data_IF_189812849544
#
_entry.id   IF_189812849544
#
_cell.length_a   1.000
_cell.length_b   1.000
_cell.length_c   1.000
_cell.angle_alpha   90.00
_cell.angle_beta   90.00
_cell.angle_gamma   90.00
#
_symmetry.space_group_name_H-M   'P 1'
#
loop_
_entity.id
_entity.type
_entity.pdbx_description
1 polymer ?
#
# COMPACT_ATOMS: atom_id res chain seq x y z
N UNK A 1 -5.06 48.21 -17.20
CA UNK A 1 -4.37 46.96 -16.94
C UNK A 1 -4.83 45.76 -17.96
N UNK A 2 -6.07 45.55 -18.42
CA UNK A 2 -6.74 44.63 -19.17
C UNK A 2 -6.20 44.77 -20.76
N UNK A 3 -6.05 46.19 -21.04
CA UNK A 3 -5.19 46.33 -22.87
C UNK A 3 -3.58 45.29 -22.76
N UNK A 4 -2.91 46.08 -21.24
CA UNK A 4 -1.51 45.31 -21.63
C UNK A 4 -1.84 44.02 -21.93
N UNK A 5 -2.49 43.23 -20.85
CA UNK A 5 -2.75 41.89 -20.98
C UNK A 5 -3.04 41.19 -22.67
N UNK A 6 -3.63 41.83 -23.15
CA UNK A 6 -4.33 41.27 -24.22
C UNK A 6 -2.86 41.37 -25.66
N UNK A 7 -2.51 42.64 -25.41
CA UNK A 7 -0.74 43.25 -26.32
C UNK A 7 -0.39 42.05 -25.93
N UNK A 8 0.03 42.04 -24.51
CA UNK A 8 0.99 40.30 -24.40
C UNK A 8 0.75 39.17 -24.96
N UNK A 9 -0.40 38.94 -24.77
CA UNK A 9 -1.23 37.68 -25.78
C UNK A 9 -1.26 37.76 -27.25
N UNK A 10 -1.66 38.83 -27.47
CA UNK A 10 -1.36 38.71 -29.07
C UNK A 10 0.18 38.43 -29.41
N UNK A 11 1.03 38.95 -28.60
CA UNK A 11 2.71 38.54 -29.19
C UNK A 11 3.05 37.70 -29.01
N UNK A 12 2.71 36.87 -28.00
CA UNK A 12 2.79 35.05 -27.76
C UNK A 12 1.99 34.65 -28.90
N UNK A 13 1.12 34.95 -29.06
CA UNK A 13 0.32 34.17 -30.23
C UNK A 13 0.96 34.25 -31.42
N UNK A 14 0.87 35.52 -31.98
CA UNK A 14 1.99 35.62 -33.00
C UNK A 14 3.88 34.88 -33.49
N UNK A 15 4.34 35.00 -32.07
CA UNK A 15 5.35 34.62 -32.10
C UNK A 15 5.33 32.80 -32.23
N UNK A 16 4.36 32.62 -32.19
CA UNK A 16 3.75 30.51 -32.06
C UNK A 16 3.43 30.62 -32.90
N UNK A 17 2.97 31.13 -33.75
CA UNK A 17 2.35 31.05 -35.38
C UNK A 17 3.93 31.04 -36.35
N UNK A 18 4.65 32.03 -36.09
CA UNK A 18 5.87 32.16 -36.75
C UNK A 18 6.82 30.87 -36.34
N UNK A 19 7.08 30.78 -35.22
CA UNK A 19 7.40 29.35 -35.40
C UNK A 19 7.04 28.29 -35.97
N UNK A 20 5.63 28.15 -35.60
CA UNK A 20 5.16 26.35 -36.77
C UNK A 20 5.58 27.06 -38.07
N UNK A 21 5.32 27.85 -38.40
CA UNK A 21 5.72 28.29 -40.12
C UNK A 21 7.06 28.10 -40.81
N UNK A 22 7.82 28.60 -39.71
CA UNK A 22 9.03 28.21 -39.84
C UNK A 22 9.65 27.29 -39.82
N UNK A 23 9.19 25.90 -38.55
CA UNK A 23 8.94 24.53 -38.76
C UNK A 23 9.02 23.72 -39.38
N UNK A 24 8.18 23.94 -40.43
CA UNK A 24 7.20 23.36 -41.26
C UNK A 24 7.73 23.57 -42.93
N UNK A 25 8.47 25.05 -42.93
CA UNK A 25 9.18 25.44 -43.88
C UNK A 25 10.30 24.32 -43.72
N UNK A 26 11.19 24.24 -42.51
CA UNK A 26 12.24 23.40 -42.18
C UNK A 26 12.31 22.10 -42.49
N UNK A 27 10.92 21.34 -42.48
CA UNK A 27 10.19 19.62 -42.26
C UNK A 27 10.71 19.68 -44.06
N UNK A 28 9.73 20.85 -44.89
CA UNK A 28 9.75 20.70 -46.18
C UNK A 28 11.25 21.16 -47.18
N UNK A 29 12.11 21.44 -46.61
CA UNK A 29 13.45 21.94 -47.01
C UNK A 29 14.34 20.79 -46.69
N UNK A 30 14.05 19.43 -46.33
CA UNK A 30 14.70 17.95 -45.20
C UNK A 30 14.32 17.40 -46.38
N UNK A 31 13.05 17.31 -46.93
CA UNK A 31 12.69 15.98 -47.69
C UNK A 31 13.26 16.22 -49.89
N UNK A 32 13.31 17.56 -49.63
CA UNK A 32 14.23 18.00 -51.15
C UNK A 32 15.38 17.91 -51.34
N UNK A 33 16.30 17.60 -49.96
CA UNK A 33 17.98 17.43 -50.45
C UNK A 33 18.26 16.27 -50.13
N UNK A 34 17.45 14.96 -49.93
CA UNK A 34 18.06 13.96 -49.82
C UNK A 34 17.23 12.99 -50.86
N UNK A 35 16.69 13.63 -51.68
CA UNK A 35 15.94 13.21 -53.27
C UNK A 35 17.13 13.45 -54.24
N UNK A 36 17.89 14.21 -54.26
CA UNK A 36 18.91 14.19 -55.53
C UNK A 36 20.81 14.16 -55.38
N UNK A 37 21.14 12.90 -54.41
CA UNK A 37 22.22 12.57 -54.31
C UNK A 37 22.44 11.01 -54.61
N UNK A 38 21.33 10.16 -55.08
CA UNK A 38 21.55 8.33 -55.15
C UNK A 38 21.40 8.95 -56.74
N UNK A 39 21.95 8.75 -57.75
CA UNK A 39 22.78 8.79 -59.06
C UNK A 39 23.87 8.12 -58.92
N UNK A 40 23.93 6.85 -59.64
CA UNK A 40 24.99 5.46 -60.24
C UNK A 40 25.94 4.94 -59.05
N UNK A 41 24.58 3.95 -58.73
CA UNK A 41 25.78 2.80 -59.61
C UNK A 41 24.54 1.34 -59.46
N UNK A 42 24.89 0.69 -60.24
CA UNK A 42 24.28 -1.08 -60.59
C UNK A 42 22.68 -1.15 -59.87
N UNK A 43 22.20 -1.67 -61.60
CA UNK A 43 20.99 -2.76 -61.01
C UNK A 43 21.34 -3.80 -61.06
N UNK A 44 19.97 -4.36 -60.09
CA UNK A 44 19.76 -5.89 -60.34
C UNK A 44 18.30 -5.80 -60.37
N UNK A 45 17.36 -6.63 -61.24
CA UNK A 45 16.09 -6.47 -61.70
C UNK A 45 15.76 -7.35 -60.36
N UNK A 46 14.47 -6.93 -60.25
CA UNK A 46 13.18 -7.87 -59.84
C UNK A 46 13.24 -8.62 -59.00
N UNK A 47 12.14 -8.30 -57.70
CA UNK A 47 10.93 -8.96 -57.58
C UNK A 47 10.81 -8.63 -56.39
N UNK A 48 8.91 -8.43 -56.47
CA UNK A 48 8.14 -8.50 -55.38
C UNK A 48 7.71 -7.74 -53.99
N UNK A 49 7.07 -6.45 -54.14
CA UNK A 49 5.99 -6.47 -52.87
C UNK A 49 5.76 -7.73 -51.88
N UNK A 50 6.35 -7.81 -50.61
CA UNK A 50 4.93 -8.12 -49.71
C UNK A 50 5.74 -7.06 -48.30
N UNK A 51 5.14 -6.40 -48.03
CA UNK A 51 5.37 -5.67 -47.08
C UNK A 51 3.99 -5.84 -46.06
N UNK A 52 4.29 -6.74 -45.41
CA UNK A 52 3.42 -7.52 -44.26
C UNK A 52 3.61 -9.13 -44.15
N UNK A 53 4.72 -9.08 -43.28
CA UNK A 53 4.82 -10.41 -42.66
C UNK A 53 4.37 -10.04 -41.01
N UNK A 54 3.15 -10.40 -41.20
CA UNK A 54 2.33 -11.12 -39.66
C UNK A 54 3.40 -11.43 -38.27
N UNK A 55 3.37 -10.91 -37.37
CA UNK A 55 3.86 -11.61 -35.94
C UNK A 55 4.10 -12.52 -36.35
N UNK A 56 5.17 -13.12 -35.45
CA UNK A 56 5.95 -14.34 -35.60
C UNK A 56 4.87 -15.27 -35.33
N UNK A 57 4.81 -16.68 -36.03
CA UNK A 57 3.72 -17.86 -35.46
C UNK A 57 4.25 -18.17 -34.27
N UNK A 58 5.36 -17.48 -33.53
CA UNK A 58 5.93 -18.08 -32.31
C UNK A 58 5.18 -17.45 -31.53
N UNK A 59 5.00 -15.81 -31.97
CA UNK A 59 4.69 -14.63 -30.43
C UNK A 59 3.44 -15.18 -30.60
N UNK A 60 2.57 -15.06 -31.67
CA UNK A 60 1.31 -15.13 -31.52
C UNK A 60 0.92 -16.61 -30.33
N UNK A 61 1.08 -17.67 -30.49
CA UNK A 61 1.71 -18.57 -29.47
C UNK A 61 2.10 -18.47 -28.31
N UNK A 62 2.93 -18.04 -28.25
CA UNK A 62 3.25 -17.20 -27.05
C UNK A 62 2.15 -16.48 -26.32
N UNK A 63 1.63 -15.62 -26.81
CA UNK A 63 0.49 -14.60 -26.62
C UNK A 63 -0.90 -15.69 -26.32
N UNK A 64 -0.99 -16.61 -26.79
CA UNK A 64 -2.16 -17.66 -26.65
C UNK A 64 -2.20 -18.22 -25.67
N UNK A 65 -0.68 -18.72 -25.08
CA UNK A 65 -0.43 -19.56 -23.63
C UNK A 65 -0.23 -18.25 -22.70
N UNK A 66 0.24 -17.21 -22.79
CA UNK A 66 -0.12 -16.35 -21.75
C UNK A 66 -1.78 -16.08 -21.16
N UNK A 67 -2.11 -16.03 -22.61
CA UNK A 67 -3.92 -15.29 -22.19
C UNK A 67 -4.52 -16.65 -21.41
N UNK A 68 -4.07 -17.95 -21.92
CA UNK A 68 -4.53 -19.04 -21.14
C UNK A 68 -3.95 -19.42 -20.03
N UNK A 69 -2.76 -18.75 -19.44
CA UNK A 69 -2.15 -18.91 -18.19
C UNK A 69 -2.83 -17.69 -17.39
N UNK A 70 -2.89 -16.46 -17.58
CA UNK A 70 -3.62 -15.31 -16.85
C UNK A 70 -5.69 -15.78 -16.87
N UNK A 71 -5.81 -16.38 -17.39
CA UNK A 71 -7.46 -17.07 -17.69
C UNK A 71 -7.27 -17.94 -16.16
N UNK A 72 -6.53 -19.05 -16.73
CA UNK A 72 -6.78 -20.21 -15.19
C UNK A 72 -6.30 -19.10 -14.10
N UNK A 73 -5.23 -18.48 -13.95
CA UNK A 73 -4.99 -18.32 -12.54
C UNK A 73 -6.20 -16.80 -12.12
N UNK A 74 -6.40 -16.46 -12.80
CA UNK A 74 -7.94 -15.69 -12.86
C UNK A 74 -8.99 -16.24 -11.93
N UNK A 75 -9.09 -17.44 -12.85
CA UNK A 75 -10.42 -18.40 -11.90
C UNK A 75 -9.50 -18.56 -10.79
N UNK A 76 -8.46 -19.43 -10.55
CA UNK A 76 -8.06 -20.15 -9.24
C UNK A 76 -8.03 -19.10 -8.07
N UNK A 77 -8.04 -18.12 -8.75
CA UNK A 77 -8.24 -16.69 -7.20
C UNK A 77 -9.22 -16.13 -7.07
N UNK A 78 -10.78 -16.30 -8.26
CA UNK A 78 -11.86 -16.35 -7.68
C UNK A 78 -12.53 -17.47 -6.92
N UNK A 79 -12.11 -18.55 -7.28
CA UNK A 79 -11.89 -19.98 -6.51
C UNK A 79 -12.20 -19.80 -5.10
N UNK A 80 -10.24 -19.11 -4.89
CA UNK A 80 -10.17 -19.02 -3.34
C UNK A 80 -11.03 -17.48 -2.92
N UNK A 81 -11.45 -16.76 -3.67
CA UNK A 81 -11.68 -15.44 -2.98
C UNK A 81 -13.35 -16.07 -2.74
N UNK A 82 -13.77 -16.99 -3.79
CA UNK A 82 -15.46 -17.86 -3.12
C UNK A 82 -15.44 -18.37 -1.66
N UNK A 83 -13.94 -19.50 -1.34
CA UNK A 83 -13.83 -20.27 -0.62
C UNK A 83 -13.37 -19.11 0.92
N UNK A 84 -12.87 -17.85 0.75
CA UNK A 84 -12.89 -17.33 1.69
C UNK A 84 -14.17 -16.73 2.28
N UNK A 85 -14.66 -16.16 1.36
CA UNK A 85 -16.18 -15.54 1.68
C UNK A 85 -16.94 -15.84 2.49
N UNK A 86 -17.01 -17.69 1.89
CA UNK A 86 -17.85 -18.66 2.40
C UNK A 86 -17.08 -19.04 4.04
N UNK A 87 -15.92 -19.39 4.07
CA UNK A 87 -15.58 -19.12 5.33
C UNK A 87 -15.78 -18.33 6.35
N UNK A 88 -15.82 -17.15 6.31
CA UNK A 88 -16.35 -15.46 6.43
C UNK A 88 -17.67 -15.89 6.80
N UNK A 89 -18.77 -15.97 5.99
CA UNK A 89 -20.15 -16.34 6.39
C UNK A 89 -20.45 -17.45 7.36
N UNK A 90 -19.62 -18.49 7.27
CA UNK A 90 -19.61 -19.38 8.22
C UNK A 90 -19.05 -18.88 9.73
N UNK A 91 -18.34 -18.41 9.67
CA UNK A 91 -18.09 -17.86 10.99
C UNK A 91 -18.54 -16.63 11.50
N UNK A 92 -18.95 -15.74 10.95
CA UNK A 92 -19.98 -15.14 11.33
C UNK A 92 -21.33 -15.67 11.90
N UNK A 93 -22.11 -16.40 11.07
CA UNK A 93 -23.14 -17.62 11.65
C UNK A 93 -22.58 -17.79 13.07
N UNK A 94 -21.88 -18.41 13.15
CA UNK A 94 -21.39 -19.32 14.55
C UNK A 94 -21.38 -17.98 15.83
N UNK A 95 -20.58 -16.75 15.67
CA UNK A 95 -20.34 -16.09 16.29
C UNK A 95 -22.38 -15.48 16.92
N UNK A 96 -23.06 -15.00 15.64
CA UNK A 96 -24.33 -14.71 15.74
C UNK A 96 -24.75 -15.85 16.68
N UNK A 97 -24.65 -17.29 16.46
CA UNK A 97 -25.72 -18.41 16.93
C UNK A 97 -24.83 -18.11 18.80
N UNK A 98 -23.64 -17.73 19.23
CA UNK A 98 -22.80 -18.11 20.27
C UNK A 98 -23.90 -16.76 20.96
N UNK A 99 -23.75 -15.58 20.40
CA UNK A 99 -24.26 -14.31 20.76
C UNK A 99 -25.91 -15.11 21.33
N UNK A 100 -26.50 -15.46 20.54
CA UNK A 100 -27.89 -16.20 20.74
C UNK A 100 -28.03 -16.45 21.65
N UNK A 101 -27.52 -17.79 22.14
CA UNK A 101 -27.09 -18.65 23.33
C UNK A 101 -26.88 -17.29 24.48
N UNK A 102 -26.26 -16.59 24.34
CA UNK A 102 -25.30 -15.92 25.66
C UNK A 102 -26.73 -14.76 26.09
N UNK A 103 -27.67 -14.28 24.92
CA UNK A 103 -28.42 -13.57 25.26
C UNK A 103 -29.54 -14.40 26.05
N UNK A 104 -29.93 -15.59 25.33
CA UNK A 104 -30.90 -16.28 25.96
C UNK A 104 -30.43 -16.75 27.34
N UNK A 105 -29.18 -16.55 27.60
CA UNK A 105 -28.72 -17.45 29.13
C UNK A 105 -29.05 -16.05 30.23
N UNK A 106 -28.87 -14.86 29.90
CA UNK A 106 -28.57 -13.79 30.35
C UNK A 106 -30.39 -13.50 30.61
N UNK A 107 -30.96 -13.62 30.12
CA UNK A 107 -32.78 -13.13 30.20
C UNK A 107 -33.45 -14.74 30.67
N UNK A 108 -32.76 -15.33 30.79
CA UNK A 108 -33.32 -16.74 31.55
C UNK A 108 -32.30 -16.71 33.05
N UNK A 109 -31.24 -16.20 33.43
CA UNK A 109 -30.66 -15.50 34.63
C UNK A 109 -31.76 -14.27 35.14
N UNK A 110 -32.23 -13.73 34.79
CA UNK A 110 -33.19 -12.16 34.99
C UNK A 110 -34.53 -12.66 35.16
N UNK A 111 -35.15 -14.08 34.85
CA UNK A 111 -36.35 -14.07 35.11
C UNK A 111 -36.16 -15.33 36.39
N UNK A 112 -35.04 -15.98 36.74
CA UNK A 112 -34.96 -16.41 37.91
C UNK A 112 -34.89 -15.51 39.36
N UNK A 113 -34.82 -14.99 38.93
CA UNK A 113 -34.37 -13.73 40.49
C UNK A 113 -35.44 -12.86 40.98
N UNK A 114 -36.47 -13.64 40.03
CA UNK A 114 -37.91 -13.06 40.64
C UNK A 114 -39.17 -13.66 41.85
N UNK A 115 -38.51 -14.57 42.40
CA UNK A 115 -39.52 -15.43 43.26
C UNK A 115 -38.20 -15.92 44.53
N UNK A 116 -38.68 -15.44 45.58
CA UNK A 116 -38.86 -16.04 46.76
C UNK A 116 -37.65 -15.80 47.56
N UNK A 117 -37.60 -14.30 48.31
CA UNK A 117 -36.96 -14.12 49.20
C UNK A 117 -37.74 -15.35 50.35
N UNK A 118 -37.30 -16.09 51.01
CA UNK A 118 -37.75 -16.34 52.55
C UNK A 118 -36.44 -17.52 52.89
N UNK A 119 -36.30 -16.93 54.16
CA UNK A 119 -35.32 -17.26 55.23
C UNK A 119 -35.29 -18.71 55.29
N UNK A 120 -33.86 -19.48 55.11
CA UNK A 120 -33.69 -20.78 56.23
C UNK A 120 -32.69 -20.27 56.40
N UNK A 121 -31.53 -20.72 57.60
CA UNK A 121 -30.72 -21.40 58.06
C UNK A 121 -30.64 -22.81 58.23
N UNK A 122 -29.71 -23.31 57.75
CA UNK A 122 -28.97 -24.10 58.37
C UNK A 122 -27.73 -24.97 58.16
N UNK A 123 -26.79 -25.09 58.94
CA UNK A 123 -25.51 -25.69 58.76
C UNK A 123 -25.58 -27.39 57.75
N UNK A 124 -24.64 -27.95 56.94
CA UNK A 124 -24.25 -29.00 57.64
C UNK A 124 -22.45 -28.82 57.43
N UNK A 125 -21.70 -29.14 58.74
CA UNK A 125 -20.64 -30.75 58.84
C UNK A 125 -20.04 -31.16 57.44
N UNK A 126 -18.59 -30.99 57.97
CA UNK A 126 -17.85 -31.75 56.89
C UNK A 126 -18.23 -33.00 57.11
N UNK A 127 -17.66 -33.52 55.93
CA UNK A 127 -15.96 -34.84 56.48
C UNK A 127 -15.42 -34.45 55.50
N UNK A 128 -14.00 -35.00 55.79
CA UNK A 128 -12.87 -35.13 55.34
C UNK A 128 -12.46 -36.12 54.10
N UNK A 129 -11.57 -36.03 53.32
CA UNK A 129 -10.77 -36.15 52.94
C UNK A 129 -9.94 -35.82 51.71
N UNK A 130 -8.44 -35.53 51.58
CA UNK A 130 -7.26 -35.76 51.11
C UNK A 130 -7.71 -35.83 49.80
N UNK A 131 -6.37 -35.09 49.02
CA UNK A 131 -5.17 -35.24 49.32
C UNK A 131 -5.06 -34.06 47.83
N UNK A 132 -4.16 -33.07 48.33
CA UNK A 132 -2.92 -32.60 47.30
C UNK A 132 -2.31 -31.23 47.39
N UNK A 133 -0.74 -31.19 47.99
CA UNK A 133 0.19 -30.21 48.53
C UNK A 133 0.25 -29.33 47.62
N UNK A 134 0.27 -28.05 47.66
CA UNK A 134 1.24 -27.00 47.66
C UNK A 134 1.57 -25.84 48.59
N UNK A 135 2.69 -25.26 48.53
CA UNK A 135 2.92 -24.40 49.97
C UNK A 135 2.66 -23.35 49.62
N UNK A 136 1.68 -22.10 50.12
CA UNK A 136 1.67 -20.83 50.54
C UNK A 136 3.25 -19.91 50.69
N UNK A 137 3.57 -18.83 49.80
CA UNK A 137 3.96 -17.75 50.50
C UNK A 137 4.08 -16.33 49.77
N UNK A 138 2.63 -15.43 50.43
CA UNK A 138 2.60 -14.14 50.54
C UNK A 138 3.65 -13.22 51.41
N UNK A 139 3.73 -12.53 51.57
CA UNK A 139 3.41 -11.17 52.08
C UNK A 139 3.29 -10.37 51.42
N UNK A 140 2.39 -8.87 51.65
CA UNK A 140 1.52 -7.72 52.53
C UNK A 140 1.84 -6.74 51.38
N UNK A 141 0.43 -6.34 51.48
CA UNK A 141 -0.31 -4.79 51.24
C UNK A 141 0.73 -3.31 51.40
N UNK A 142 0.54 -2.41 50.65
CA UNK A 142 -0.42 -1.42 50.04
C UNK A 142 0.73 -0.19 51.39
N UNK A 143 0.35 1.34 50.72
CA UNK A 143 -0.54 2.07 50.34
C UNK A 143 -0.55 3.22 49.41
N UNK A 144 -1.29 3.89 48.86
CA UNK A 144 -1.52 5.59 48.65
C UNK A 144 -1.04 6.42 47.32
N UNK A 145 -1.33 7.46 47.01
CA UNK A 145 -2.55 8.07 47.07
C UNK A 145 -2.91 9.51 45.28
N UNK A 146 -3.70 9.67 45.23
CA UNK A 146 -4.27 10.67 44.72
C UNK A 146 -4.29 11.21 43.36
N UNK A 147 -4.69 11.96 42.43
CA UNK A 147 -5.89 12.30 42.03
C UNK A 147 -5.99 13.04 40.63
N UNK A 148 -6.91 12.77 40.07
CA UNK A 148 -7.76 14.14 39.32
C UNK A 148 -7.28 14.97 38.52
N UNK A 149 -7.79 15.05 37.31
CA UNK A 149 -9.35 15.14 36.56
C UNK A 149 -9.18 15.54 34.99
N UNK A 150 -10.41 14.96 34.38
CA UNK A 150 -11.29 16.10 33.55
C UNK A 150 -10.98 16.93 32.56
N UNK A 151 -11.51 17.17 31.32
CA UNK A 151 -12.71 16.85 30.77
C UNK A 151 -12.99 17.01 29.65
N UNK A 152 -13.60 16.28 28.70
CA UNK A 152 -14.45 17.04 27.56
C UNK A 152 -13.73 17.05 25.93
N UNK A 153 -14.67 16.57 24.83
CA UNK A 153 -15.86 16.32 24.54
C UNK A 153 -15.38 15.89 22.64
N UNK A 154 -16.43 14.66 22.58
CA UNK A 154 -17.39 14.06 21.78
C UNK A 154 -16.78 14.57 20.20
N UNK A 155 -16.55 13.49 19.60
CA UNK A 155 -16.62 13.85 18.30
C UNK A 155 -17.05 11.83 18.01
N UNK A 156 -18.92 11.65 17.29
CA UNK A 156 -19.21 10.13 17.58
C UNK A 156 -18.98 9.24 16.19
N UNK A 157 -17.64 8.31 15.68
CA UNK A 157 -18.41 7.36 14.11
C UNK A 157 -17.72 5.98 14.84
N UNK A 158 -18.82 5.24 14.66
CA UNK A 158 -19.23 3.74 15.31
C UNK A 158 -18.01 3.07 14.48
N UNK A 159 -17.70 1.88 15.61
CA UNK A 159 -16.79 0.97 15.77
C UNK A 159 -16.89 -0.35 14.69
N UNK A 160 -15.35 -0.46 13.97
CA UNK A 160 -16.09 -1.57 13.32
C UNK A 160 -14.61 -2.65 14.31
N UNK A 161 -15.09 -3.21 15.34
CA UNK A 161 -13.94 -4.11 15.77
C UNK A 161 -13.82 -5.41 14.99
N UNK A 162 -12.78 -5.85 14.57
CA UNK A 162 -12.00 -6.51 14.07
C UNK A 162 -10.74 -7.15 14.67
N UNK A 163 -11.33 -7.60 16.04
CA UNK A 163 -10.67 -8.35 16.69
C UNK A 163 -10.02 -9.36 16.35
N UNK A 164 -8.79 -9.37 15.09
CA UNK A 164 -7.66 -10.25 14.91
C UNK A 164 -7.18 -10.70 16.17
N UNK A 165 -6.81 -11.82 16.63
CA UNK A 165 -6.06 -11.83 17.65
C UNK A 165 -4.92 -11.57 17.96
N UNK A 166 -5.22 -10.61 18.92
CA UNK A 166 -3.71 -9.78 19.53
C UNK A 166 -2.63 -10.54 19.85
N UNK A 167 -2.42 -11.26 19.32
CA UNK A 167 -0.59 -11.65 19.78
C UNK A 167 0.46 -9.87 19.34
N UNK A 168 0.90 -9.96 20.35
CA UNK A 168 1.52 -8.92 19.86
C UNK A 168 2.59 -8.95 18.76
N UNK A 169 2.16 -8.46 17.68
CA UNK A 169 3.29 -8.67 16.23
C UNK A 169 4.25 -7.97 16.54
N UNK A 170 5.17 -8.77 16.86
CA UNK A 170 6.61 -7.81 17.11
C UNK A 170 6.80 -6.82 16.05
N UNK A 171 6.91 -5.69 15.98
CA UNK A 171 7.39 -4.86 14.69
C UNK A 171 9.17 -5.39 14.11
N UNK A 172 9.07 -5.44 13.03
CA UNK A 172 10.74 -5.69 12.92
C UNK A 172 11.24 -7.29 13.05
N UNK A 173 10.13 -7.94 12.23
CA UNK A 173 10.44 -9.45 12.71
C UNK A 173 9.79 -10.63 11.91
N UNK A 174 10.73 -11.19 11.15
CA UNK A 174 10.35 -12.52 10.17
C UNK A 174 9.48 -13.47 10.90
N UNK A 175 8.18 -13.25 9.39
CA UNK A 175 7.29 -14.51 10.01
C UNK A 175 7.42 -16.08 9.57
N UNK A 176 6.36 -16.87 9.95
CA UNK A 176 6.78 -18.35 9.72
C UNK A 176 7.14 -18.94 8.10
N UNK A 177 6.37 -17.99 7.27
CA UNK A 177 6.32 -17.75 5.54
C UNK A 177 7.49 -17.59 5.14
N UNK A 178 8.41 -16.67 5.85
CA UNK A 178 9.78 -16.33 5.79
C UNK A 178 9.46 -14.82 4.93
N UNK A 179 8.19 -14.35 5.41
CA UNK A 179 8.11 -12.67 5.04
C UNK A 179 8.54 -12.08 5.99
N UNK A 180 8.42 -10.58 5.96
CA UNK A 180 8.78 -9.72 6.83
C UNK A 180 8.13 -8.67 7.19
N UNK A 181 7.61 -8.51 8.73
CA UNK A 181 6.28 -7.89 9.44
C UNK A 181 7.42 -6.46 8.99
N UNK A 182 7.20 -5.31 8.91
CA UNK A 182 7.35 -4.03 9.44
C UNK A 182 6.74 -3.53 10.43
N UNK A 183 6.22 -2.58 10.43
CA UNK A 183 5.30 -1.93 11.51
C UNK A 183 3.89 -2.01 10.77
N UNK A 184 2.98 -1.44 11.82
CA UNK A 184 1.14 -1.50 11.26
C UNK A 184 1.09 -2.49 10.68
N UNK A 185 1.12 -3.70 10.50
CA UNK A 185 0.90 -4.89 9.74
C UNK A 185 0.91 -4.96 8.30
N UNK A 186 2.01 -4.22 7.97
CA UNK A 186 2.70 -4.26 6.78
C UNK A 186 3.28 -5.33 6.50
N UNK A 187 3.57 -6.15 5.54
CA UNK A 187 4.42 -7.36 5.42
C UNK A 187 5.36 -7.03 3.92
N UNK A 188 6.73 -7.77 4.18
CA UNK A 188 6.99 -7.59 2.94
C UNK A 188 7.73 -8.85 2.50
N UNK A 189 8.14 -9.13 1.43
CA UNK A 189 8.89 -10.40 0.87
C UNK A 189 9.81 -10.27 1.43
N UNK A 190 10.87 -11.24 2.20
CA UNK A 190 12.13 -11.31 2.70
C UNK A 190 13.18 -11.08 1.65
N UNK A 191 12.97 -10.86 0.47
CA UNK A 191 14.01 -10.32 -0.80
C UNK A 191 13.78 -8.84 -0.58
N UNK A 192 12.19 -8.25 -0.28
CA UNK A 192 12.57 -6.24 -0.11
C UNK A 192 13.15 -6.30 1.27
N UNK A 193 12.86 -7.28 2.27
CA UNK A 193 13.23 -7.04 3.93
C UNK A 193 15.23 -7.13 3.68
N UNK A 194 15.56 -7.91 2.74
CA UNK A 194 16.73 -7.96 2.65
C UNK A 194 17.38 -6.92 1.93
N UNK A 195 17.16 -6.18 0.97
CA UNK A 195 17.47 -4.91 0.48
C UNK A 195 17.66 -3.94 1.46
N UNK A 196 16.25 -3.32 2.10
CA UNK A 196 16.07 -2.25 2.81
C UNK A 196 17.51 -2.48 4.32
N UNK A 197 17.53 -3.47 4.86
CA UNK A 197 18.35 -4.02 6.09
C UNK A 197 19.88 -3.96 5.35
N UNK A 198 20.09 -4.52 4.39
CA UNK A 198 21.67 -4.53 3.93
C UNK A 198 21.65 -3.28 3.94
N UNK A 199 21.30 -2.06 3.20
CA UNK A 199 21.57 -0.90 2.71
C UNK A 199 22.58 -0.08 4.03
N UNK A 200 23.41 0.66 2.75
CA UNK A 200 24.32 1.08 4.02
C UNK A 200 23.86 2.71 4.23
N UNK A 201 22.80 3.83 3.03
CA UNK A 201 22.49 4.63 3.14
C UNK A 201 21.32 4.73 3.76
N UNK A 202 20.82 5.74 4.65
CA UNK A 202 18.89 5.74 4.99
C UNK A 202 18.36 6.51 4.08
N UNK A 203 19.24 7.00 3.05
CA UNK A 203 18.25 7.20 1.60
C UNK A 203 17.56 6.01 0.85
N UNK A 204 18.39 5.05 0.96
CA UNK A 204 18.37 3.91 0.03
C UNK A 204 17.35 3.15 0.81
N UNK A 205 17.69 3.52 1.80
CA UNK A 205 16.84 2.62 3.10
C UNK A 205 15.25 2.76 2.52
N UNK A 206 15.02 4.40 2.76
CA UNK A 206 13.63 4.70 2.28
C UNK A 206 13.12 4.78 0.88
N UNK A 207 13.80 4.59 0.28
CA UNK A 207 13.75 4.17 -1.65
C UNK A 207 13.42 2.93 -1.82
N UNK A 208 14.17 2.18 -0.89
CA UNK A 208 13.48 0.36 -0.67
C UNK A 208 12.42 -0.01 0.08
N UNK A 209 12.57 0.99 1.23
CA UNK A 209 10.93 0.41 2.07
C UNK A 209 9.60 0.60 0.91
N UNK A 210 10.37 2.27 0.28
CA UNK A 210 8.90 2.76 -0.81
C UNK A 210 8.43 1.57 -2.01
N UNK A 211 9.58 0.86 -2.62
CA UNK A 211 9.55 0.08 -3.28
C UNK A 211 8.77 -1.69 -2.84
N UNK A 212 9.11 -2.20 -1.64
CA UNK A 212 9.06 -2.96 -0.88
C UNK A 212 7.48 -2.82 -0.75
N UNK A 213 6.98 -1.28 -0.54
CA UNK A 213 5.40 -1.63 0.50
C UNK A 213 4.45 -1.15 -1.08
N UNK A 214 4.89 -0.62 -1.38
CA UNK A 214 4.03 -0.37 -3.17
C UNK A 214 4.18 -0.99 -4.35
N UNK A 215 5.20 -1.36 -4.50
CA UNK A 215 6.02 -1.59 -5.74
C UNK A 215 5.51 -0.81 -6.81
N UNK A 216 6.65 -1.02 -7.63
CA UNK A 216 7.15 0.42 -9.13
C UNK A 216 5.63 0.68 -9.91
N UNK A 217 4.17 -0.41 -10.24
CA UNK A 217 3.39 0.17 -10.98
C UNK A 217 2.36 0.97 -10.05
N UNK A 218 2.37 0.68 -8.71
CA UNK A 218 1.53 1.59 -7.63
C UNK A 218 2.40 2.84 -7.52
N UNK A 219 3.86 2.79 -7.70
CA UNK A 219 4.60 4.11 -7.78
C UNK A 219 4.73 5.03 -8.97
N UNK A 220 4.59 4.48 -9.99
CA UNK A 220 4.33 4.97 -11.01
C UNK A 220 2.79 5.99 -11.16
N UNK A 221 1.86 5.51 -10.87
CA UNK A 221 0.71 6.19 -10.57
C UNK A 221 0.10 7.12 -9.47
N UNK A 222 1.21 6.92 -8.93
CA UNK A 222 0.58 7.50 -7.46
C UNK A 222 1.75 9.01 -7.30
N UNK A 223 1.24 9.67 -6.02
CA UNK A 223 2.47 10.91 -5.78
C UNK A 223 2.08 11.26 -4.36
N UNK A 224 3.25 11.90 -3.61
CA UNK A 224 3.36 11.61 -2.37
C UNK A 224 2.26 12.92 -1.94
N UNK A 225 2.17 13.80 -2.25
CA UNK A 225 1.28 14.77 -1.82
C UNK A 225 -0.35 15.17 -2.66
N UNK A 226 -1.03 14.14 -3.62
CA UNK A 226 -1.74 14.66 -4.18
C UNK A 226 -1.81 15.39 -5.46
N UNK A 227 -0.84 16.56 -5.74
CA UNK A 227 -0.87 17.76 -5.68
C UNK A 227 0.02 17.55 -7.81
N UNK A 228 -0.78 17.96 -8.64
CA UNK A 228 -0.55 18.51 -9.81
C UNK A 228 0.85 20.05 -9.73
N UNK A 229 1.47 19.51 -10.24
CA UNK A 229 3.07 20.77 -10.19
C UNK A 229 1.89 21.82 -11.53
N UNK A 230 2.06 22.92 -11.14
CA UNK A 230 1.58 24.05 -11.35
C UNK A 230 1.98 24.08 -13.63
N UNK A 231 3.42 23.43 -14.25
CA UNK A 231 3.35 23.70 -14.96
C UNK A 231 2.47 22.23 -15.61
N UNK A 232 2.48 21.54 -15.53
CA UNK A 232 1.37 20.17 -15.23
C UNK A 232 0.12 20.36 -15.44
N UNK A 233 -0.57 21.02 -14.26
CA UNK A 233 -2.08 21.42 -14.63
C UNK A 233 -2.07 22.52 -15.36
N UNK A 234 -1.42 23.13 -16.16
CA UNK A 234 -1.25 23.75 -17.23
C UNK A 234 -1.73 23.24 -18.43
N UNK A 235 -1.09 22.12 -18.83
CA UNK A 235 -1.03 20.99 -19.44
C UNK A 235 -2.72 20.19 -19.37
N UNK A 236 -3.40 20.21 -18.23
CA UNK A 236 -4.45 19.71 -18.44
C UNK A 236 -4.43 17.73 -17.68
N UNK A 237 -3.03 18.05 -17.01
CA UNK A 237 -3.04 16.69 -16.35
C UNK A 237 -3.51 16.56 -15.25
N UNK A 238 -4.40 15.04 -14.96
CA UNK A 238 -5.00 14.57 -13.71
C UNK A 238 -4.20 15.12 -12.58
N UNK A 239 -4.91 15.36 -10.97
CA UNK A 239 -4.15 15.03 -10.08
C UNK A 239 -3.84 13.55 -9.61
N UNK A 240 -2.82 12.82 -9.49
CA UNK A 240 -2.50 11.89 -8.67
C UNK A 240 -2.88 11.12 -7.75
N UNK A 241 -3.29 10.11 -7.66
CA UNK A 241 -4.07 10.04 -6.26
C UNK A 241 -2.17 9.87 -5.24
N UNK A 242 -2.69 10.57 -3.62
CA UNK A 242 -1.58 10.42 -2.78
C UNK A 242 -1.43 9.04 -2.23
N UNK A 243 -0.24 8.68 -1.40
CA UNK A 243 0.50 7.86 -1.15
C UNK A 243 -0.10 7.98 0.21
N UNK A 244 -0.61 7.15 1.12
CA UNK A 244 -1.39 6.74 2.62
C UNK A 244 -0.39 7.15 3.47
N UNK A 245 -0.90 8.41 3.95
CA UNK A 245 0.27 8.89 5.44
C UNK A 245 0.55 7.81 6.26
N UNK A 246 -0.38 6.76 6.37
CA UNK A 246 0.01 5.70 7.35
C UNK A 246 0.87 4.79 6.38
N UNK A 247 1.27 4.36 5.42
CA UNK A 247 1.96 3.62 5.31
C UNK A 247 3.66 4.72 4.93
N UNK A 248 3.66 5.82 4.54
CA UNK A 248 4.48 6.75 5.25
C UNK A 248 5.17 6.60 6.43
N UNK A 249 4.29 6.14 7.22
CA UNK A 249 4.82 6.18 8.81
C UNK A 249 5.37 5.14 8.84
N UNK A 250 5.01 3.67 7.99
CA UNK A 250 6.13 2.52 8.37
C UNK A 250 7.53 2.57 8.09
N UNK A 251 7.19 3.95 6.77
CA UNK A 251 9.10 4.35 6.27
C UNK A 251 9.61 4.96 7.27
N UNK A 252 8.52 5.81 7.89
CA UNK A 252 9.44 6.52 8.97
C UNK A 252 9.94 5.22 10.24
N UNK A 253 9.57 4.57 10.73
CA UNK A 253 9.43 3.99 11.62
C UNK A 253 10.82 2.39 10.94
N UNK A 254 10.95 2.20 10.09
CA UNK A 254 11.29 1.41 9.48
C UNK A 254 12.86 1.55 9.00
N UNK A 255 13.06 2.86 8.97
CA UNK A 255 14.26 4.48 8.68
C UNK A 255 14.90 4.20 9.82
N UNK A 256 13.93 4.85 11.17
CA UNK A 256 14.25 4.77 12.72
C UNK A 256 14.50 3.09 13.07
N UNK A 257 14.18 2.34 13.04
CA UNK A 257 15.11 0.88 13.10
C UNK A 257 16.04 0.53 13.00
N UNK A 258 16.33 0.49 11.23
CA UNK A 258 17.00 0.69 10.52
C UNK A 258 18.60 1.56 10.92
N UNK A 259 18.43 2.68 11.30
CA UNK A 259 19.19 3.57 12.18
C UNK A 259 19.81 3.27 13.43
N UNK A 260 18.78 2.97 13.91
CA UNK A 260 18.79 2.22 15.67
C UNK A 260 19.94 1.23 15.42
N UNK A 261 19.96 0.18 14.46
CA UNK A 261 20.38 -0.92 14.27
C UNK A 261 22.21 -0.50 13.93
N UNK A 262 22.27 0.48 13.29
CA UNK A 262 23.39 0.69 12.87
C UNK A 262 24.32 1.85 13.40
N UNK A 263 23.92 2.21 14.69
CA UNK A 263 24.25 3.29 15.18
C UNK A 263 24.11 5.24 14.04
N UNK A 264 23.33 5.17 13.32
CA UNK A 264 23.42 6.36 12.64
C UNK A 264 22.08 7.31 13.20
N UNK A 265 22.82 8.68 12.71
CA UNK A 265 21.50 9.29 13.10
C UNK A 265 20.50 10.03 11.17
N UNK A 266 19.26 9.75 11.90
CA UNK A 266 18.23 9.42 10.88
C UNK A 266 17.26 10.58 10.78
N UNK A 267 17.50 11.28 11.24
CA UNK A 267 16.24 12.54 11.77
C UNK A 267 16.89 13.14 10.32
N UNK A 268 17.87 13.77 9.88
CA UNK A 268 18.06 14.37 8.10
C UNK A 268 17.19 14.01 6.96
N UNK A 269 17.06 12.36 7.40
CA UNK A 269 16.76 11.54 6.14
C UNK A 269 14.97 11.70 6.43
N UNK A 270 14.86 11.29 7.76
CA UNK A 270 13.33 11.42 8.21
C UNK A 270 12.98 13.14 7.88
N UNK A 271 13.29 14.20 8.23
CA UNK A 271 12.85 15.53 8.09
C UNK A 271 12.87 15.47 6.26
N UNK A 272 13.27 14.76 5.74
CA UNK A 272 13.29 15.03 4.24
C UNK A 272 13.11 14.14 3.36
N UNK A 273 11.92 13.21 4.00
CA UNK A 273 11.33 12.14 3.79
C UNK A 273 10.39 11.94 2.25
N UNK A 274 9.40 13.38 2.23
CA UNK A 274 9.19 13.68 1.39
C UNK A 274 9.47 13.87 -0.14
N UNK A 275 10.93 14.19 0.17
CA UNK A 275 11.69 14.48 -0.91
C UNK A 275 12.12 13.57 -1.23
N UNK A 276 12.76 12.26 -0.88
CA UNK A 276 13.23 10.96 -0.99
C UNK A 276 12.17 10.68 -1.68
N UNK A 277 10.72 10.13 -1.44
CA UNK A 277 9.68 9.84 -2.26
C UNK A 277 9.84 10.21 -3.19
N UNK A 278 9.59 11.44 -3.30
CA UNK A 278 9.03 11.98 -5.09
C UNK A 278 10.15 11.98 -5.50
N UNK A 279 11.63 11.71 -5.19
CA UNK A 279 12.63 11.38 -6.31
C UNK A 279 12.71 9.72 -6.31
N UNK A 280 12.08 9.12 -5.77
CA UNK A 280 11.84 7.41 -6.33
C UNK A 280 10.95 7.41 -7.18
N UNK A 281 9.90 8.02 -6.73
CA UNK A 281 8.65 8.19 -7.75
C UNK A 281 8.81 8.46 -9.27
N UNK A 282 9.70 9.90 -9.31
CA UNK A 282 10.40 10.10 -10.32
C UNK A 282 11.01 9.02 -10.84
N UNK A 283 11.88 8.13 -10.49
CA UNK A 283 13.32 7.68 -10.93
C UNK A 283 12.41 6.52 -11.48
N UNK A 284 11.35 5.98 -10.76
CA UNK A 284 10.18 4.75 -11.37
C UNK A 284 9.75 5.07 -12.26
N UNK A 285 8.98 6.68 -12.43
CA UNK A 285 8.68 7.08 -13.87
C UNK A 285 9.51 7.39 -15.14
N UNK A 286 10.58 7.65 -14.80
CA UNK A 286 11.37 7.83 -16.05
C UNK A 286 12.16 6.29 -16.52
N UNK A 287 12.36 5.35 -15.69
CA UNK A 287 12.52 3.77 -16.05
C UNK A 287 11.39 3.56 -16.66
N UNK A 288 10.41 3.44 -16.44
CA UNK A 288 8.76 3.02 -16.98
C UNK A 288 8.76 3.58 -18.99
N UNK A 289 9.29 4.55 -18.77
CA UNK A 289 9.30 5.77 -19.89
C UNK A 289 10.33 5.04 -21.37
N UNK A 290 11.37 4.34 -20.56
CA UNK A 290 12.44 3.64 -20.75
C UNK A 290 12.84 2.15 -21.29
N UNK A 291 11.96 1.31 -20.61
CA UNK A 291 11.27 0.21 -21.02
C UNK A 291 10.71 0.10 -22.48
#
# INVERSE_FOLDING_TARGET
MLASKKAEYETILKKNMDNARTKTLAAQSRDTRQAAKKRARASSESASESEDSLCAKSELQEAINQKNFWKKRAKELDEERLFLREQVKSLQRCLESKIFQLDTKLAGAQQADGKSATEFSCTPTLPSSEQATAVCTQPTATPGTSQEQEKAANSSHPAEDTEVAHLPREDFTYLDDGSFHLSKGIIITAAGAAKILQNKKGTLVCKDAAHAIWGPDTLAVRSVRGVVASTKKALGEEPKQPLTPEKIGVIVATVKHWGLQRGVDVDPVVKNINRILSEKIQDIVKSKRKE
#
